data_IF_170401260935
#
_entry.id   IF_170401260935
#
_cell.length_a   1.000
_cell.length_b   1.000
_cell.length_c   1.000
_cell.angle_alpha   90.00
_cell.angle_beta   90.00
_cell.angle_gamma   90.00
#
_symmetry.space_group_name_H-M   'P 1'
#
loop_
_entity.id
_entity.type
_entity.pdbx_description
1 polymer ?
#
# COMPACT_ATOMS: atom_id res chain seq x y z
N UNK A 1 -8.38 21.58 -21.78
CA UNK A 1 -9.18 22.96 -22.36
C UNK A 1 -9.73 24.22 -20.92
N UNK A 2 -9.77 25.55 -21.77
CA UNK A 2 -10.58 25.99 -20.38
C UNK A 2 -11.59 26.49 -20.94
N UNK A 3 -13.06 25.59 -20.39
CA UNK A 3 -14.27 26.02 -20.74
C UNK A 3 -14.95 27.44 -20.16
N UNK A 4 -15.32 28.34 -20.52
CA UNK A 4 -15.67 29.25 -19.75
C UNK A 4 -17.89 29.05 -19.69
N UNK A 5 -18.40 30.10 -18.68
CA UNK A 5 -19.60 29.70 -18.35
C UNK A 5 -20.53 30.17 -19.52
N UNK A 6 -21.17 29.08 -19.73
CA UNK A 6 -21.86 29.17 -20.98
C UNK A 6 -21.66 28.01 -22.15
N UNK A 7 -20.59 27.09 -21.99
CA UNK A 7 -19.94 26.44 -22.58
C UNK A 7 -20.82 25.04 -22.51
N UNK A 8 -21.08 23.88 -23.73
CA UNK A 8 -21.25 23.05 -23.49
C UNK A 8 -20.36 21.75 -23.08
N UNK A 9 -20.76 21.24 -22.47
CA UNK A 9 -19.32 20.10 -21.79
C UNK A 9 -20.16 19.02 -23.30
N UNK A 10 -19.14 18.53 -23.55
CA UNK A 10 -18.70 17.55 -24.89
C UNK A 10 -18.80 16.12 -24.34
N UNK A 11 -19.57 15.06 -24.90
CA UNK A 11 -19.00 13.68 -24.50
C UNK A 11 -18.34 13.23 -24.64
N UNK A 12 -17.07 13.37 -25.18
CA UNK A 12 -15.70 13.20 -25.05
C UNK A 12 -15.00 14.28 -23.82
N UNK A 13 -15.11 15.41 -23.45
CA UNK A 13 -14.53 15.89 -22.13
C UNK A 13 -14.94 15.09 -20.63
N UNK A 14 -16.55 14.63 -20.74
CA UNK A 14 -17.05 13.79 -19.95
C UNK A 14 -16.08 12.04 -19.87
N UNK A 15 -16.49 11.43 -20.95
CA UNK A 15 -15.78 10.36 -20.71
C UNK A 15 -13.65 10.65 -20.34
N UNK A 16 -13.40 11.52 -20.70
CA UNK A 16 -11.90 11.63 -20.42
C UNK A 16 -11.89 11.62 -19.09
N UNK A 17 -12.76 12.57 -18.08
CA UNK A 17 -12.83 12.27 -16.40
C UNK A 17 -13.40 11.22 -16.24
N UNK A 18 -14.79 10.54 -16.56
CA UNK A 18 -15.09 9.34 -16.13
C UNK A 18 -13.56 8.58 -16.49
N UNK A 19 -12.52 7.96 -17.42
CA UNK A 19 -11.98 7.30 -17.39
C UNK A 19 -10.72 7.51 -16.40
N UNK A 20 -10.20 8.96 -16.51
CA UNK A 20 -9.24 9.23 -15.45
C UNK A 20 -9.33 8.69 -14.12
N UNK A 21 -10.91 9.02 -13.66
CA UNK A 21 -11.31 8.85 -12.05
C UNK A 21 -11.48 7.17 -12.04
N UNK A 22 -11.76 6.51 -13.30
CA UNK A 22 -11.57 4.83 -13.10
C UNK A 22 -10.70 4.48 -13.33
N UNK A 23 -9.23 5.15 -13.48
CA UNK A 23 -7.87 4.21 -13.80
C UNK A 23 -7.81 4.49 -11.82
N UNK A 24 -8.39 5.05 -11.08
CA UNK A 24 -8.11 4.81 -9.51
C UNK A 24 -8.65 4.09 -8.95
N UNK A 25 -10.29 4.50 -9.41
CA UNK A 25 -11.11 3.59 -8.24
C UNK A 25 -11.59 2.50 -8.69
N UNK A 26 -11.43 2.24 -10.44
CA UNK A 26 -12.14 1.25 -11.78
C UNK A 26 -11.49 0.26 -11.09
N UNK A 27 -11.65 -0.90 -11.69
CA UNK A 27 -11.31 -1.95 -11.55
C UNK A 27 -9.80 -2.25 -12.61
N UNK A 28 -9.41 -0.92 -12.98
CA UNK A 28 -8.26 -1.44 -13.92
C UNK A 28 -7.49 -1.90 -14.21
N UNK A 29 -6.00 -1.96 -14.23
CA UNK A 29 -5.01 -3.05 -14.51
C UNK A 29 -3.23 -2.59 -13.90
N UNK A 30 -2.41 -3.45 -13.69
CA UNK A 30 -1.60 -3.07 -13.09
C UNK A 30 -1.59 -2.37 -11.81
N UNK A 31 -0.41 -0.92 -11.84
CA UNK A 31 -0.94 -0.30 -10.14
C UNK A 31 -1.88 0.74 -10.56
N UNK A 32 -2.90 0.29 -10.83
CA UNK A 32 -4.06 1.50 -11.42
C UNK A 32 -5.56 0.48 -10.22
N UNK A 33 -6.20 1.21 -10.07
CA UNK A 33 -8.14 0.61 -9.61
C UNK A 33 -8.19 0.10 -8.73
N UNK A 34 -8.94 0.24 -7.78
CA UNK A 34 -8.92 -0.28 -6.23
C UNK A 34 -10.23 -1.40 -6.55
N UNK A 35 -10.52 -1.62 -7.06
CA UNK A 35 -12.23 -2.99 -7.63
C UNK A 35 -13.29 -2.17 -7.89
N UNK A 36 -12.96 -0.85 -7.48
CA UNK A 36 -14.77 -0.24 -7.51
C UNK A 36 -15.66 -0.27 -8.89
N UNK A 37 -16.83 0.18 -8.82
CA UNK A 37 -17.84 0.01 -10.01
C UNK A 37 -17.28 1.25 -10.51
N UNK A 38 -16.90 1.28 -12.28
CA UNK A 38 -16.38 2.06 -12.54
C UNK A 38 -17.62 3.57 -13.71
N UNK A 39 -18.07 4.44 -13.82
CA UNK A 39 -18.21 5.25 -13.94
C UNK A 39 -18.43 4.90 -15.56
N UNK A 40 -19.93 5.47 -15.81
CA UNK A 40 -19.88 4.90 -17.29
C UNK A 40 -19.72 6.04 -18.10
N UNK A 41 -19.44 5.60 -19.24
CA UNK A 41 -18.87 6.31 -20.51
C UNK A 41 -20.36 6.82 -21.10
N UNK A 42 -20.66 7.69 -21.92
CA UNK A 42 -21.56 8.54 -22.65
C UNK A 42 -21.17 8.39 -23.78
N UNK A 43 -22.38 8.20 -24.93
CA UNK A 43 -22.09 7.38 -26.30
C UNK A 43 -22.17 9.26 -26.86
N UNK A 44 -21.31 9.37 -27.81
CA UNK A 44 -20.56 10.78 -28.55
C UNK A 44 -21.97 11.40 -28.97
N UNK A 45 -22.58 12.35 -29.00
CA UNK A 45 -23.68 13.16 -29.39
C UNK A 45 -24.49 13.04 -28.44
N UNK A 46 -24.54 12.44 -27.31
CA UNK A 46 -25.26 12.39 -26.19
C UNK A 46 -25.33 13.67 -25.40
N UNK A 47 -26.84 13.88 -25.21
CA UNK A 47 -26.56 14.68 -23.45
C UNK A 47 -26.06 14.55 -22.26
N UNK A 48 -24.98 14.62 -21.66
CA UNK A 48 -24.83 14.48 -20.06
C UNK A 48 -25.99 14.56 -19.54
N UNK A 49 -26.49 13.85 -18.06
CA UNK A 49 -27.72 14.09 -17.57
C UNK A 49 -26.61 14.78 -16.50
N UNK A 50 -27.73 15.85 -15.67
CA UNK A 50 -27.50 15.86 -14.28
C UNK A 50 -26.86 14.62 -13.55
N UNK A 51 -27.78 13.90 -13.44
CA UNK A 51 -27.28 12.27 -12.98
C UNK A 51 -25.95 11.23 -13.28
N UNK A 52 -25.28 11.36 -14.70
CA UNK A 52 -24.58 11.15 -15.06
C UNK A 52 -22.79 12.03 -14.24
N UNK A 53 -23.18 13.56 -14.21
CA UNK A 53 -22.29 14.27 -13.99
C UNK A 53 -22.32 14.25 -12.06
N UNK A 54 -23.61 14.32 -11.80
CA UNK A 54 -22.89 13.13 -10.03
C UNK A 54 -22.76 12.06 -9.38
N UNK A 55 -23.01 10.84 -10.71
CA UNK A 55 -22.14 9.86 -10.71
C UNK A 55 -20.43 9.99 -10.39
N UNK A 56 -20.12 10.91 -11.56
CA UNK A 56 -18.88 11.15 -11.51
C UNK A 56 -18.29 11.81 -10.47
N UNK A 57 -18.79 13.10 -9.38
CA UNK A 57 -18.55 13.59 -8.88
C UNK A 57 -18.82 12.55 -7.49
N UNK A 58 -19.69 11.51 -7.25
CA UNK A 58 -19.33 11.18 -6.02
C UNK A 58 -18.26 9.70 -6.25
N UNK A 59 -18.03 9.43 -7.40
CA UNK A 59 -16.82 8.53 -7.73
C UNK A 59 -15.46 9.48 -7.06
N UNK A 60 -15.19 10.51 -7.90
CA UNK A 60 -14.21 11.37 -7.14
C UNK A 60 -14.54 11.69 -5.77
N UNK A 61 -15.70 11.93 -4.99
CA UNK A 61 -15.13 12.12 -3.94
C UNK A 61 -15.26 10.98 -3.30
N UNK A 62 -15.71 9.44 -3.28
CA UNK A 62 -15.26 7.79 -2.59
C UNK A 62 -13.82 8.17 -2.94
N UNK A 63 -13.37 7.92 -4.02
CA UNK A 63 -11.46 7.66 -3.81
C UNK A 63 -11.29 8.85 -3.08
N UNK A 64 -11.22 10.11 -3.24
CA UNK A 64 -10.60 11.43 -1.89
C UNK A 64 -11.27 10.86 -0.55
N UNK A 65 -12.43 10.26 -0.13
CA UNK A 65 -12.29 9.93 1.19
C UNK A 65 -11.44 8.68 1.41
N UNK A 66 -11.87 7.49 0.99
CA UNK A 66 -10.96 6.24 0.74
C UNK A 66 -8.93 6.70 1.06
N UNK A 67 -9.10 7.88 0.38
CA UNK A 67 -7.52 8.41 0.35
C UNK A 67 -7.01 9.79 1.54
N UNK A 68 -7.96 9.93 2.54
CA UNK A 68 -7.94 11.14 3.32
C UNK A 68 -8.13 12.45 2.77
N UNK A 69 -7.50 12.40 1.01
CA UNK A 69 -7.74 13.94 0.41
C UNK A 69 -8.85 14.39 0.58
N UNK A 70 -8.36 15.86 0.79
CA UNK A 70 -9.97 16.92 0.41
C UNK A 70 -9.65 17.15 -0.89
N UNK A 71 -10.85 17.14 -1.62
CA UNK A 71 -11.27 17.78 -2.25
C UNK A 71 -11.07 19.34 -2.37
N UNK A 72 -10.89 20.31 -3.52
CA UNK A 72 -11.18 21.43 -3.19
C UNK A 72 -12.65 22.19 -4.01
N UNK A 73 -13.20 21.12 -5.35
CA UNK A 73 -14.03 21.77 -5.99
C UNK A 73 -15.07 20.83 -5.99
N UNK A 74 -15.08 19.33 -5.31
CA UNK A 74 -16.36 18.74 -6.06
C UNK A 74 -17.33 18.35 -5.06
N UNK A 75 -17.74 19.12 -4.37
CA UNK A 75 -18.97 18.57 -3.56
C UNK A 75 -20.21 18.88 -3.95
N UNK A 76 -20.37 19.73 -5.19
CA UNK A 76 -21.60 20.60 -5.35
C UNK A 76 -22.57 19.25 -6.41
N UNK A 77 -23.33 18.82 -5.96
CA UNK A 77 -23.84 18.09 -6.83
C UNK A 77 -25.20 19.45 -7.81
N UNK A 78 -25.28 18.91 -9.20
CA UNK A 78 -25.77 19.78 -9.94
C UNK A 78 -27.65 18.96 -10.12
N UNK A 79 -28.18 20.17 -10.48
CA UNK A 79 -29.66 19.84 -10.93
C UNK A 79 -30.08 19.78 -12.51
N UNK A 80 -30.92 19.09 -13.06
CA UNK A 80 -30.92 19.70 -14.29
C UNK A 80 -31.15 21.33 -14.80
N UNK A 81 -30.51 21.20 -15.90
CA UNK A 81 -30.34 22.74 -16.31
C UNK A 81 -29.14 23.24 -15.32
N UNK A 82 -29.04 22.96 -14.08
CA UNK A 82 -28.08 23.84 -13.34
C UNK A 82 -26.52 23.86 -13.71
N UNK A 83 -25.66 25.14 -13.76
CA UNK A 83 -24.40 25.17 -14.03
C UNK A 83 -23.47 23.90 -13.47
N UNK A 84 -22.17 23.45 -13.88
CA UNK A 84 -21.57 22.60 -13.45
C UNK A 84 -20.24 23.68 -12.90
N UNK A 85 -19.59 23.05 -12.24
CA UNK A 85 -18.27 23.80 -11.82
C UNK A 85 -17.59 23.73 -13.46
N UNK A 86 -16.46 24.51 -12.85
CA UNK A 86 -15.18 24.88 -13.61
C UNK A 86 -14.27 23.68 -13.99
N UNK A 87 -14.62 23.19 -15.46
CA UNK A 87 -13.52 21.92 -16.16
C UNK A 87 -12.11 21.61 -15.11
N UNK A 88 -11.33 22.84 -15.56
CA UNK A 88 -10.36 23.05 -14.71
C UNK A 88 -10.39 22.89 -12.97
N UNK A 89 -11.46 23.12 -12.06
CA UNK A 89 -11.47 22.67 -10.64
C UNK A 89 -11.55 21.09 -10.99
N UNK A 90 -12.91 20.63 -11.78
CA UNK A 90 -12.43 19.37 -11.82
C UNK A 90 -11.43 18.71 -11.74
N UNK A 91 -10.48 18.76 -12.97
CA UNK A 91 -8.70 18.56 -13.38
C UNK A 91 -7.83 18.29 -12.52
N UNK A 92 -8.13 19.72 -11.49
CA UNK A 92 -7.09 19.51 -10.42
C UNK A 92 -7.58 19.01 -9.20
N UNK A 93 -9.00 18.57 -8.90
CA UNK A 93 -9.39 17.37 -7.48
C UNK A 93 -9.20 15.86 -8.09
N UNK A 94 -9.14 15.74 -9.92
CA UNK A 94 -8.92 14.27 -10.27
C UNK A 94 -7.24 13.96 -10.01
N UNK A 95 -6.24 15.38 -10.23
CA UNK A 95 -5.02 15.27 -10.20
C UNK A 95 -4.59 15.10 -8.37
N UNK A 96 -5.45 15.74 -7.63
CA UNK A 96 -5.08 15.29 -6.18
C UNK A 96 -5.25 14.05 -5.79
N UNK A 97 -6.61 13.27 -6.43
CA UNK A 97 -6.83 11.57 -5.82
C UNK A 97 -5.92 10.92 -6.82
N UNK A 98 -5.15 11.46 -7.80
CA UNK A 98 -4.65 10.58 -8.75
C UNK A 98 -2.72 10.66 -8.13
N UNK A 99 -2.51 11.65 -7.45
CA UNK A 99 -1.30 11.81 -6.43
C UNK A 99 -1.37 11.05 -5.36
N UNK A 100 -2.63 10.70 -4.77
CA UNK A 100 -2.49 10.01 -3.90
C UNK A 100 -3.12 8.86 -3.90
N UNK A 101 -3.36 8.18 -5.45
CA UNK A 101 -3.74 6.73 -5.05
C UNK A 101 -3.27 5.47 -4.81
N UNK A 102 -2.05 5.48 -3.97
CA UNK A 102 -1.45 4.47 -3.25
C UNK A 102 -1.50 4.81 -1.63
N UNK A 103 -2.59 5.53 -1.21
CA UNK A 103 -2.40 6.26 -0.01
C UNK A 103 -4.29 5.66 0.71
N UNK A 104 -4.18 5.43 1.59
CA UNK A 104 -5.23 5.35 2.73
C UNK A 104 -5.65 5.70 3.37
N UNK A 105 -6.65 6.45 3.89
CA UNK A 105 -7.06 6.94 5.24
C UNK A 105 -6.87 6.20 6.58
N UNK A 106 -5.91 6.29 7.55
CA UNK A 106 -6.35 5.42 8.38
C UNK A 106 -7.12 5.35 9.24
N UNK A 107 -8.40 5.88 9.34
CA UNK A 107 -9.44 5.75 10.00
C UNK A 107 -10.76 4.97 8.84
N UNK A 108 -10.29 4.34 8.02
CA UNK A 108 -10.65 3.71 6.96
C UNK A 108 -10.47 2.21 6.96
N UNK A 109 -9.02 2.17 7.41
CA UNK A 109 -8.36 0.94 7.53
C UNK A 109 -8.96 -0.20 8.72
N UNK A 110 -8.83 -1.08 8.35
CA UNK A 110 -9.40 -2.22 8.80
C UNK A 110 -7.65 -3.40 8.95
N UNK A 111 -7.73 -3.22 10.61
CA UNK A 111 -6.04 -4.11 10.84
C UNK A 111 -6.52 -5.47 11.19
N UNK A 112 -6.05 -6.86 10.25
CA UNK A 112 -6.13 -7.87 10.84
C UNK A 112 -5.02 -8.18 11.21
N UNK A 113 -4.86 -8.66 13.21
CA UNK A 113 -3.53 -9.02 14.08
C UNK A 113 -3.71 -10.53 13.96
N UNK A 114 -4.22 -11.10 13.50
CA UNK A 114 -4.21 -12.61 13.98
C UNK A 114 -3.04 -13.04 13.65
N UNK A 115 -2.34 -13.04 12.63
CA UNK A 115 -0.98 -13.63 12.39
C UNK A 115 0.36 -13.06 13.28
N UNK A 116 0.38 -14.43 14.33
CA UNK A 116 1.48 -14.25 14.97
C UNK A 116 2.40 -15.41 14.79
N UNK A 117 3.36 -15.34 14.94
CA UNK A 117 4.40 -16.43 15.22
C UNK A 117 5.45 -16.28 16.74
N UNK A 118 5.54 -17.51 17.00
CA UNK A 118 6.62 -16.89 18.33
C UNK A 118 7.18 -18.17 18.50
N UNK A 119 8.62 -17.85 19.10
CA UNK A 119 9.48 -19.36 19.84
C UNK A 119 9.86 -18.85 21.27
N UNK A 120 9.92 -19.98 21.83
CA UNK A 120 10.24 -19.78 23.60
C UNK A 120 11.13 -20.51 23.56
N UNK A 121 11.41 -21.30 22.40
CA UNK A 121 13.31 -22.08 22.86
C UNK A 121 14.53 -20.92 22.74
N UNK A 122 15.59 -21.33 23.37
CA UNK A 122 16.74 -21.02 23.55
C UNK A 122 17.10 -21.31 21.95
N UNK A 123 18.06 -20.14 21.34
CA UNK A 123 18.57 -21.27 20.14
C UNK A 123 19.56 -20.85 19.79
N UNK A 124 20.42 -21.32 18.92
CA UNK A 124 21.55 -21.44 18.25
C UNK A 124 21.48 -21.01 17.09
N UNK A 125 22.21 -20.02 16.08
CA UNK A 125 22.08 -19.89 14.56
C UNK A 125 20.54 -19.33 14.24
N UNK A 126 20.27 -19.93 13.39
CA UNK A 126 18.89 -19.57 12.64
C UNK A 126 17.88 -19.50 13.07
N UNK A 127 17.02 -18.39 13.06
CA UNK A 127 15.49 -19.08 13.88
C UNK A 127 14.54 -17.98 12.32
N UNK A 128 13.73 -19.12 11.88
CA UNK A 128 12.58 -18.40 10.97
C UNK A 128 11.58 -18.79 10.61
N UNK A 129 10.49 -17.67 10.46
CA UNK A 129 9.25 -17.31 10.78
C UNK A 129 8.73 -17.33 9.63
N UNK A 130 8.00 -18.31 8.82
CA UNK A 130 7.17 -18.00 7.54
C UNK A 130 5.84 -17.29 8.09
N UNK A 131 5.11 -16.75 6.98
CA UNK A 131 4.28 -16.26 7.44
C UNK A 131 3.54 -15.81 5.70
N UNK A 132 2.25 -16.57 5.19
CA UNK A 132 1.90 -16.60 4.45
C UNK A 132 0.35 -15.59 4.56
N UNK A 133 0.25 -15.30 3.44
CA UNK A 133 -1.42 -14.17 3.11
C UNK A 133 -1.22 -14.41 1.81
N UNK A 134 -3.33 -14.98 1.99
CA UNK A 134 -3.54 -15.24 0.81
C UNK A 134 -4.55 -14.36 0.29
N UNK A 135 -5.08 -14.17 -1.25
CA UNK A 135 -5.92 -13.17 -1.37
C UNK A 135 -6.79 -14.43 -2.45
N UNK A 136 -8.32 -14.07 -2.16
CA UNK A 136 -9.59 -14.32 -2.94
C UNK A 136 -8.72 -14.54 -4.58
N UNK A 137 -8.23 -13.45 -4.92
CA UNK A 137 -7.99 -13.74 -6.38
C UNK A 137 -6.48 -12.52 -6.64
N UNK A 138 -6.14 -12.63 -7.79
CA UNK A 138 -5.25 -11.56 -8.30
C UNK A 138 -5.50 -10.31 -8.06
N UNK A 139 -6.78 -10.18 -8.82
CA UNK A 139 -7.46 -8.81 -9.06
C UNK A 139 -7.61 -8.28 -7.11
N UNK A 140 -8.41 -8.95 -6.39
CA UNK A 140 -7.70 -8.51 -5.05
C UNK A 140 -6.56 -8.56 -4.27
N UNK A 141 -5.96 -9.34 -4.57
CA UNK A 141 -4.34 -9.06 -3.88
C UNK A 141 -3.85 -7.42 -4.65
N UNK A 142 -4.02 -7.21 -6.09
CA UNK A 142 -3.67 -6.29 -6.60
C UNK A 142 -4.25 -4.80 -6.20
N UNK A 143 -5.62 -5.12 -5.88
CA UNK A 143 -6.41 -3.98 -5.48
C UNK A 143 -6.25 -3.48 -3.76
N UNK A 144 -6.08 -4.56 -3.29
CA UNK A 144 -5.47 -4.56 -1.94
C UNK A 144 -4.00 -3.34 -1.63
N UNK A 145 -3.42 -3.69 -2.68
CA UNK A 145 -1.95 -2.65 -2.51
C UNK A 145 -2.23 -1.50 -3.20
N UNK A 146 -2.84 -1.35 -4.32
CA UNK A 146 -2.93 -0.26 -5.16
C UNK A 146 -3.96 0.74 -4.51
N UNK A 147 -4.96 0.01 -3.43
CA UNK A 147 -5.68 1.19 -2.25
C UNK A 147 -4.86 1.50 -1.30
N UNK A 148 -3.73 0.87 -1.36
CA UNK A 148 -3.20 1.56 -0.32
C UNK A 148 -2.63 0.85 1.23
N UNK A 149 -3.52 -0.79 0.77
CA UNK A 149 -3.16 -1.57 1.92
C UNK A 149 -1.21 -2.30 1.92
N UNK A 150 -1.18 -2.55 3.25
CA UNK A 150 0.22 -3.11 3.30
C UNK A 150 0.01 -4.05 4.45
N UNK A 151 1.30 -4.90 4.17
CA UNK A 151 1.22 -5.89 5.26
C UNK A 151 2.93 -5.76 6.27
N UNK A 152 2.20 -5.50 7.10
CA UNK A 152 3.35 -5.19 8.23
C UNK A 152 3.86 -6.07 9.52
N UNK A 153 5.24 -6.30 9.35
CA UNK A 153 5.74 -6.61 10.14
C UNK A 153 6.38 -5.95 11.96
N UNK A 154 6.14 -6.78 12.79
CA UNK A 154 7.20 -5.75 13.67
C UNK A 154 7.37 -7.44 14.68
N UNK A 155 8.37 -7.16 14.72
CA UNK A 155 9.60 -8.28 16.03
C UNK A 155 9.56 -7.70 17.40
N UNK A 156 9.49 -8.87 18.09
CA UNK A 156 9.63 -8.39 19.82
C UNK A 156 10.03 -9.23 20.85
N UNK A 157 11.17 -9.26 21.46
CA UNK A 157 11.74 -9.99 22.29
C UNK A 157 11.39 -9.78 24.06
N UNK A 158 10.64 -10.57 24.47
CA UNK A 158 10.67 -10.14 26.52
C UNK A 158 11.07 -12.08 26.66
N UNK A 159 11.37 -12.07 28.15
CA UNK A 159 11.79 -12.87 29.01
C UNK A 159 13.66 -13.00 28.69
N UNK A 160 13.51 -14.02 29.57
CA UNK A 160 15.34 -14.35 29.83
C UNK A 160 15.67 -13.33 30.58
N UNK A 161 17.48 -13.87 31.59
CA UNK A 161 18.56 -12.83 31.62
C UNK A 161 18.57 -11.78 31.19
N UNK A 162 19.03 -10.61 31.67
CA UNK A 162 20.15 -9.40 31.26
C UNK A 162 20.89 -9.47 30.50
N UNK A 163 21.26 -10.63 29.91
CA UNK A 163 22.76 -10.34 28.92
C UNK A 163 22.69 -9.63 27.68
N UNK A 164 23.87 -8.71 27.76
CA UNK A 164 24.31 -7.73 26.81
C UNK A 164 23.31 -8.11 25.52
N UNK A 165 23.71 -9.56 25.33
CA UNK A 165 22.91 -10.29 23.85
C UNK A 165 21.66 -9.81 23.80
N UNK A 166 21.33 -10.22 25.25
CA UNK A 166 19.45 -10.49 24.95
C UNK A 166 19.47 -8.85 25.26
N UNK A 167 20.00 -7.46 24.93
CA UNK A 167 19.63 -6.42 25.43
C UNK A 167 19.98 -5.93 23.76
N UNK A 168 20.96 -6.24 23.10
CA UNK A 168 20.83 -5.79 21.65
C UNK A 168 19.93 -6.43 21.07
N UNK A 169 19.15 -7.74 20.95
CA UNK A 169 18.24 -8.43 20.27
C UNK A 169 16.60 -6.92 20.71
N UNK A 170 16.71 -7.24 21.80
CA UNK A 170 15.80 -5.98 22.40
C UNK A 170 16.00 -4.87 21.20
N UNK A 171 17.39 -4.36 21.55
CA UNK A 171 17.39 -2.67 21.09
C UNK A 171 17.34 -2.96 19.43
N UNK A 172 17.65 -4.11 18.67
CA UNK A 172 17.66 -4.55 17.34
C UNK A 172 16.19 -4.27 16.86
N UNK A 173 15.48 -5.49 17.26
CA UNK A 173 13.64 -5.20 16.86
C UNK A 173 13.09 -4.53 17.23
N UNK A 174 13.71 -3.37 18.53
CA UNK A 174 13.02 -1.95 18.55
C UNK A 174 13.02 -0.73 17.96
N UNK A 175 14.19 -0.84 17.41
CA UNK A 175 14.70 0.36 16.67
C UNK A 175 14.75 -0.19 14.91
N UNK A 176 14.44 -1.28 14.50
CA UNK A 176 13.82 -1.27 13.69
C UNK A 176 11.94 -1.08 13.94
N UNK A 177 11.27 -1.28 14.57
CA UNK A 177 9.83 -0.80 14.79
C UNK A 177 8.98 -1.33 13.89
N UNK A 178 8.51 -1.02 12.97
CA UNK A 178 7.47 -1.72 11.94
C UNK A 178 7.44 -1.62 10.60
N UNK A 179 7.95 -2.70 10.11
CA UNK A 179 8.53 -2.80 8.39
C UNK A 179 6.94 -3.06 8.01
N UNK A 180 6.59 -1.99 7.09
CA UNK A 180 5.78 -1.44 6.08
C UNK A 180 5.97 -2.41 4.64
N UNK A 181 4.90 -3.37 4.15
CA UNK A 181 5.58 -3.71 2.43
C UNK A 181 4.20 -3.08 1.98
N UNK A 182 4.43 -2.53 1.17
CA UNK A 182 3.11 -1.59 -0.08
C UNK A 182 3.45 -2.06 -1.23
N UNK A 183 2.69 -1.26 -1.94
CA UNK A 183 2.61 -1.73 -3.69
C UNK A 183 3.88 -1.26 -4.31
N UNK A 184 4.66 0.31 -4.16
CA UNK A 184 5.64 -0.15 -4.90
C UNK A 184 7.20 0.04 -3.83
N UNK A 185 6.87 -0.37 -2.68
CA UNK A 185 8.03 -0.17 -2.24
C UNK A 185 7.63 -0.87 -0.58
N UNK A 186 9.25 -1.66 -0.14
CA UNK A 186 8.95 -1.64 1.60
C UNK A 186 9.53 -0.02 2.64
N UNK A 187 9.00 0.19 3.37
CA UNK A 187 9.09 1.25 4.16
C UNK A 187 9.16 0.74 5.43
N UNK A 188 9.89 1.55 6.79
CA UNK A 188 9.76 1.47 8.10
C UNK A 188 9.56 2.46 9.06
N UNK A 189 9.19 1.91 10.35
CA UNK A 189 8.84 3.71 11.23
C UNK A 189 9.92 3.46 12.20
N UNK A 190 11.22 2.93 12.77
CA UNK A 190 12.37 2.70 12.92
C UNK A 190 13.51 3.52 12.81
N UNK A 191 14.77 3.73 13.46
CA UNK A 191 15.78 4.36 13.44
C UNK A 191 16.80 3.40 13.18
N UNK A 192 16.96 2.00 13.35
CA UNK A 192 17.45 0.72 12.79
C UNK A 192 17.21 0.01 12.00
N UNK A 193 18.08 0.11 10.85
CA UNK A 193 17.92 -0.82 9.49
C UNK A 193 17.70 -0.50 7.95
N UNK A 194 17.36 -1.43 7.54
CA UNK A 194 17.34 -0.88 5.80
C UNK A 194 16.18 -1.21 4.99
N UNK A 195 15.28 -0.84 4.70
CA UNK A 195 14.29 -1.61 3.81
C UNK A 195 14.65 -1.60 2.42
N UNK A 196 14.17 -2.55 1.43
CA UNK A 196 14.47 -2.36 0.40
C UNK A 196 13.50 -1.54 -0.30
N UNK A 197 13.88 -0.81 -2.07
CA UNK A 197 13.35 -0.10 -2.50
C UNK A 197 12.31 -1.41 -3.28
N UNK A 198 11.75 -2.41 -3.12
CA UNK A 198 10.81 -3.37 -3.48
C UNK A 198 9.51 -3.63 -3.00
N UNK A 199 8.76 -3.46 -3.66
CA UNK A 199 7.04 -3.57 -3.58
C UNK A 199 6.55 -4.90 -3.75
N UNK A 200 4.84 -4.93 -3.30
CA UNK A 200 3.95 -5.86 -4.82
C UNK A 200 4.47 -5.85 -6.01
N UNK A 201 4.87 -4.67 -6.83
CA UNK A 201 4.50 -4.92 -8.25
C UNK A 201 6.15 -5.44 -8.67
N UNK A 202 7.02 -5.94 -7.39
CA UNK A 202 8.54 -6.20 -8.04
C UNK A 202 8.51 -7.39 -7.83
N UNK A 203 7.88 -7.83 -6.88
CA UNK A 203 7.83 -9.32 -6.23
C UNK A 203 8.11 -10.11 -7.21
N UNK A 204 9.00 -10.99 -7.18
CA UNK A 204 9.07 -12.29 -8.30
C UNK A 204 8.78 -14.10 -7.22
N UNK A 205 8.64 -15.18 -7.99
CA UNK A 205 8.66 -16.19 -7.48
C UNK A 205 9.90 -16.59 -6.69
N UNK A 206 10.95 -15.80 -6.42
CA UNK A 206 12.16 -16.50 -5.59
C UNK A 206 11.63 -15.07 -4.54
N UNK A 207 12.44 -15.72 -2.99
CA UNK A 207 12.46 -14.41 -2.06
C UNK A 207 13.63 -13.28 -2.45
N UNK A 208 12.72 -12.63 -2.07
CA UNK A 208 13.84 -11.19 -1.97
C UNK A 208 13.46 -10.37 -0.87
N UNK A 209 14.48 -9.76 -0.74
CA UNK A 209 15.17 -9.57 0.86
C UNK A 209 14.21 -7.64 0.76
N UNK A 210 13.31 -7.73 1.64
CA UNK A 210 12.38 -6.87 1.73
C UNK A 210 13.11 -5.49 2.66
N UNK A 211 13.71 -6.19 3.99
CA UNK A 211 14.12 -5.30 5.15
C UNK A 211 15.29 -5.89 5.71
N UNK A 212 16.41 -5.17 6.42
CA UNK A 212 17.84 -5.66 7.33
C UNK A 212 17.87 -4.61 8.62
N UNK A 213 18.19 -5.56 9.48
CA UNK A 213 18.20 -4.52 10.82
C UNK A 213 19.87 -5.48 11.29
N UNK A 214 20.85 -4.75 12.27
CA UNK A 214 21.74 -5.82 12.18
C UNK A 214 21.98 -4.74 14.23
N UNK A 215 23.10 -6.31 14.85
CA UNK A 215 23.01 -5.88 16.06
C UNK A 215 24.11 -4.98 16.11
N UNK A 216 24.70 -4.40 17.71
CA UNK A 216 25.71 -3.64 17.53
C UNK A 216 26.95 -3.96 18.15
N UNK A 217 27.66 -3.04 18.09
CA UNK A 217 29.08 -3.59 19.08
C UNK A 217 29.34 -5.20 18.69
N UNK A 218 29.84 -6.10 20.09
CA UNK A 218 30.47 -6.91 19.48
C UNK A 218 29.14 -8.08 18.99
N UNK A 219 27.94 -7.47 18.88
CA UNK A 219 27.11 -8.29 18.49
C UNK A 219 25.78 -8.05 17.00
N UNK A 220 27.31 -7.23 16.07
CA UNK A 220 26.99 -6.60 14.64
C UNK A 220 26.35 -7.64 13.70
N UNK A 221 27.21 -9.18 14.54
CA UNK A 221 26.58 -10.01 13.78
C UNK A 221 25.40 -10.69 13.54
N UNK A 222 24.85 -9.91 14.54
CA UNK A 222 23.38 -10.79 14.74
C UNK A 222 22.31 -10.09 13.64
N UNK A 223 21.20 -9.93 13.05
CA UNK A 223 20.77 -9.74 11.88
C UNK A 223 19.05 -10.44 12.47
N UNK A 224 18.52 -9.95 12.04
CA UNK A 224 17.05 -9.78 11.21
C UNK A 224 16.48 -9.47 10.48
N UNK A 225 16.00 -10.05 9.31
CA UNK A 225 16.16 -10.27 7.84
C UNK A 225 14.83 -10.68 7.24
N UNK A 226 14.15 -9.82 7.42
CA UNK A 226 12.74 -10.09 6.03
C UNK A 226 12.61 -10.43 4.57
N UNK A 227 12.43 -11.37 4.09
CA UNK A 227 12.13 -11.39 2.78
C UNK A 227 10.78 -11.76 2.45
N UNK A 228 10.57 -11.58 1.24
CA UNK A 228 9.01 -12.01 0.30
C UNK A 228 9.57 -12.46 -1.03
N UNK A 229 8.31 -13.24 -1.31
CA UNK A 229 7.84 -13.71 -2.58
C UNK A 229 6.37 -13.89 -2.50
N UNK A 230 6.14 -13.87 -4.15
CA UNK A 230 4.74 -14.17 -4.75
C UNK A 230 4.91 -15.87 -4.95
N UNK A 231 3.40 -16.14 -5.38
CA UNK A 231 3.10 -17.39 -5.91
C UNK A 231 3.54 -17.35 -7.63
N UNK A 232 2.85 -16.21 -7.82
CA UNK A 232 3.38 -15.56 -9.57
C UNK A 232 3.98 -14.60 -9.54
N UNK A 233 4.05 -14.60 -10.92
CA UNK A 233 4.28 -13.22 -11.75
C UNK A 233 3.25 -11.76 -11.29
N UNK A 234 3.95 -10.57 -11.06
CA UNK A 234 3.01 -8.67 -10.72
C UNK A 234 1.13 -9.61 -11.41
N UNK A 235 0.08 -8.52 -11.08
CA UNK A 235 -1.06 -9.23 -11.89
C UNK A 235 -1.50 -10.52 -11.95
N UNK A 236 -0.94 -12.17 -11.50
CA UNK A 236 -1.35 -13.26 -11.40
C UNK A 236 -1.19 -13.52 -10.05
N UNK A 237 -0.23 -12.78 -9.18
CA UNK A 237 -0.28 -13.82 -7.82
C UNK A 237 -1.58 -13.30 -6.77
N UNK A 238 -1.61 -14.36 -6.20
CA UNK A 238 -2.89 -14.60 -4.87
C UNK A 238 -2.37 -15.16 -3.80
N UNK A 239 -0.79 -16.17 -3.75
CA UNK A 239 -0.19 -15.62 -2.57
C UNK A 239 0.97 -14.82 -2.11
N UNK A 240 1.40 -14.26 -0.99
CA UNK A 240 2.99 -13.97 -0.86
C UNK A 240 2.55 -14.75 0.37
N UNK A 241 4.33 -14.65 0.24
CA UNK A 241 4.91 -15.70 1.33
C UNK A 241 6.06 -14.74 2.14
N UNK A 242 6.28 -14.54 2.79
CA UNK A 242 7.41 -13.93 3.66
C UNK A 242 8.12 -14.55 4.64
N UNK A 243 9.68 -14.43 4.92
CA UNK A 243 10.17 -15.39 5.92
C UNK A 243 11.00 -14.19 6.88
N UNK A 244 10.71 -14.43 7.80
CA UNK A 244 11.10 -13.53 8.90
C UNK A 244 12.68 -14.35 9.45
N UNK A 245 13.74 -13.87 9.28
CA UNK A 245 14.80 -14.87 9.88
C UNK A 245 15.98 -14.21 10.69
N UNK A 246 15.86 -14.58 11.81
CA UNK A 246 16.87 -13.87 12.89
C UNK A 246 18.17 -15.16 13.04
N UNK A 247 19.21 -14.48 12.73
CA UNK A 247 20.41 -14.88 13.07
C UNK A 247 21.54 -14.81 13.87
N UNK A 248 21.86 -15.41 14.93
CA UNK A 248 22.22 -15.07 16.17
C UNK A 248 23.92 -15.88 15.69
N UNK A 249 24.89 -14.82 15.67
CA UNK A 249 26.23 -15.32 16.07
C UNK A 249 26.96 -15.16 17.61
N UNK A 250 27.80 -15.88 18.44
CA UNK A 250 27.90 -15.94 18.96
C UNK A 250 29.23 -15.09 18.94
N UNK A 251 29.82 -13.93 19.51
CA UNK A 251 30.95 -13.22 19.93
C UNK A 251 32.07 -14.05 19.77
N UNK A 252 32.80 -14.41 18.70
CA UNK A 252 34.13 -14.85 18.92
C UNK A 252 34.98 -14.71 20.02
N UNK A 253 35.26 -15.51 21.50
CA UNK A 253 35.83 -14.61 22.09
C UNK A 253 37.20 -14.62 22.15
N UNK A 254 38.05 -14.27 21.57
CA UNK A 254 39.76 -14.08 21.46
C UNK A 254 40.14 -14.28 22.59
N UNK A 255 40.57 -15.71 22.69
CA UNK A 255 41.42 -15.99 23.83
C UNK A 255 42.77 -15.25 23.42
N UNK A 256 43.59 -14.27 24.23
CA UNK A 256 44.43 -13.25 24.47
C UNK A 256 45.43 -13.55 24.72
#
# INVERSE_FOLDING_TARGET
MAYQQGDTITASDYNTFATNINTIIGTGSNDSGYGNTEVAAVSAGATITAAQWNALLSALQKGANHQGTTLTNASNTVSAGGNILPLSNLEADITLITNNKATADASNMATDTGVTSSRTASWTGTVQHILTVTFASANAARHFFNSGGEIRFAGSRSGGSSTDQNTDWTNLLSNAGTVKFAEGATTYTGSGGTAAAVGFDDLTTSNQQIFTATGQGNYSANDWTIEAKANAAYGSATVLTSVSYTHLTLPTKRIV
#
